data_IF_997217583600
#
_entry.id   IF_997217583600
#
_cell.length_a   1.000
_cell.length_b   1.000
_cell.length_c   1.000
_cell.angle_alpha   90.00
_cell.angle_beta   90.00
_cell.angle_gamma   90.00
#
_symmetry.space_group_name_H-M   'P 1'
#
loop_
_entity.id
_entity.type
_entity.pdbx_description
1 polymer ?
#
# COMPACT_ATOMS: atom_id res chain seq x y z
N UNK A 1 -14.26 3.92 -3.88
CA UNK A 1 -13.09 4.10 -4.50
C UNK A 1 -12.24 2.49 -3.96
N UNK A 2 -12.27 1.66 -4.97
CA UNK A 2 -11.11 0.52 -4.83
C UNK A 2 -9.84 0.71 -5.23
N UNK A 3 -9.14 0.32 -4.08
CA UNK A 3 -7.51 0.78 -4.61
C UNK A 3 -7.27 -1.24 -4.12
N UNK A 4 -6.41 -1.39 -5.17
CA UNK A 4 -5.81 -2.57 -5.29
C UNK A 4 -4.52 -2.66 -5.51
N UNK A 5 -3.43 -3.21 -4.43
CA UNK A 5 -2.34 -2.98 -4.20
C UNK A 5 -2.05 -4.67 -4.07
N UNK A 6 -1.15 -5.12 -5.69
CA UNK A 6 -1.28 -6.73 -5.53
C UNK A 6 0.93 -6.46 -5.74
N UNK A 7 1.22 -7.74 -5.04
CA UNK A 7 2.21 -8.59 -5.57
C UNK A 7 2.69 -8.39 -4.30
N UNK A 8 3.92 -7.97 -4.02
CA UNK A 8 5.34 -8.28 -3.00
C UNK A 8 4.39 -8.38 -1.62
N UNK A 9 5.24 -8.96 -0.91
CA UNK A 9 4.53 -9.21 0.78
C UNK A 9 4.90 -8.09 1.26
N UNK A 10 6.14 -7.51 1.29
CA UNK A 10 6.61 -6.11 2.17
C UNK A 10 5.60 -5.24 2.08
N UNK A 11 4.80 -4.94 1.56
CA UNK A 11 4.35 -3.52 0.91
C UNK A 11 3.21 -3.56 2.27
N UNK A 12 3.20 -4.18 3.34
CA UNK A 12 2.00 -3.82 4.33
C UNK A 12 2.26 -2.68 5.38
N UNK A 13 2.96 -2.55 5.36
CA UNK A 13 3.43 -1.05 6.28
C UNK A 13 3.58 0.12 5.31
N UNK A 14 3.39 0.37 4.24
CA UNK A 14 2.74 1.36 3.24
C UNK A 14 1.32 1.20 3.01
N UNK A 15 0.67 0.11 2.77
CA UNK A 15 -0.67 -0.19 3.05
C UNK A 15 -1.33 0.94 4.23
N UNK A 16 -0.66 0.38 5.41
CA UNK A 16 -1.68 0.94 6.69
C UNK A 16 -1.18 2.29 6.84
N UNK A 17 -0.02 2.70 6.80
CA UNK A 17 0.59 4.21 6.59
C UNK A 17 -0.60 5.13 5.95
N UNK A 18 -1.11 4.60 4.58
CA UNK A 18 -1.56 5.01 3.55
C UNK A 18 -3.41 4.94 3.89
N UNK A 19 -3.91 4.11 4.54
CA UNK A 19 -4.70 3.74 5.23
C UNK A 19 -5.39 4.71 6.28
N UNK A 20 -4.05 5.31 7.10
CA UNK A 20 -4.32 6.05 7.90
C UNK A 20 -4.46 7.09 7.66
N UNK A 21 -3.85 7.73 6.46
CA UNK A 21 -3.97 9.11 6.05
C UNK A 21 -4.95 9.17 5.35
N UNK A 22 -5.55 8.03 4.52
CA UNK A 22 -7.24 8.79 4.01
C UNK A 22 -8.26 8.72 5.03
N UNK A 23 -8.16 7.68 6.25
CA UNK A 23 -8.48 7.85 6.65
C UNK A 23 -8.90 9.37 7.19
N UNK A 24 -7.92 9.81 7.35
CA UNK A 24 -7.08 10.82 8.48
C UNK A 24 -7.94 12.27 7.44
N UNK A 25 -7.38 12.11 6.07
CA UNK A 25 -7.81 12.98 5.50
C UNK A 25 -9.40 13.23 4.75
N UNK A 26 -9.86 12.27 4.66
CA UNK A 26 -11.77 12.01 4.04
C UNK A 26 -12.29 12.10 5.19
N UNK A 27 -12.09 11.91 6.60
CA UNK A 27 -12.97 12.02 7.82
C UNK A 27 -14.00 10.70 7.44
N UNK A 28 -13.41 9.70 6.80
CA UNK A 28 -14.58 8.55 6.23
C UNK A 28 -13.74 7.17 6.72
N UNK A 29 -14.72 6.24 6.69
CA UNK A 29 -14.11 4.73 7.27
C UNK A 29 -13.43 4.26 5.75
N UNK A 30 -11.91 4.08 5.91
CA UNK A 30 -11.38 3.03 5.44
C UNK A 30 -10.99 1.89 5.75
N UNK A 31 -10.93 0.93 5.06
CA UNK A 31 -10.92 -0.49 4.94
C UNK A 31 -10.08 -0.79 4.24
N UNK A 32 -9.36 -1.98 4.68
CA UNK A 32 -8.43 -2.84 4.34
C UNK A 32 -8.49 -4.51 4.20
N UNK A 33 -8.59 -4.86 3.18
CA UNK A 33 -9.26 -6.53 2.49
C UNK A 33 -8.36 -7.10 2.55
N UNK A 34 -7.82 -8.63 2.49
CA UNK A 34 -6.42 -9.07 2.27
C UNK A 34 -6.55 -10.53 2.18
N UNK A 35 -5.92 -11.13 1.59
CA UNK A 35 -5.79 -12.45 1.08
C UNK A 35 -4.91 -13.03 2.09
N UNK A 36 -4.16 -12.69 2.61
CA UNK A 36 -3.89 -13.33 3.73
C UNK A 36 -3.36 -12.69 5.64
N UNK A 37 -3.91 -12.86 6.14
CA UNK A 37 -4.17 -13.19 7.84
C UNK A 37 -3.09 -12.65 8.28
N UNK A 38 -1.81 -13.70 8.32
CA UNK A 38 -0.32 -13.43 8.93
C UNK A 38 -0.07 -11.90 9.58
N UNK A 39 0.11 -11.10 8.56
CA UNK A 39 0.30 -9.61 9.03
C UNK A 39 -0.23 -8.63 9.54
N UNK A 40 -1.21 -9.02 9.53
CA UNK A 40 -2.14 -8.41 10.61
C UNK A 40 -3.33 -8.96 11.53
N UNK A 41 -2.75 -10.29 11.73
CA UNK A 41 -3.17 -10.88 13.47
C UNK A 41 -3.24 -9.94 14.53
N UNK A 42 -2.02 -8.93 14.65
CA UNK A 42 -1.77 -7.69 15.91
C UNK A 42 -2.64 -6.43 15.61
N UNK A 43 -4.21 -6.34 14.36
CA UNK A 43 -4.46 -5.24 13.81
C UNK A 43 -6.33 -5.91 14.35
N UNK A 44 -6.07 -7.37 14.34
CA UNK A 44 -7.30 -7.19 15.23
C UNK A 44 -8.04 -6.83 16.17
N UNK A 45 -9.41 -5.92 16.73
CA UNK A 45 -10.01 -4.91 16.69
C UNK A 45 -9.49 -3.62 16.95
N UNK A 46 -9.12 -2.65 15.61
CA UNK A 46 -9.12 -1.29 16.07
C UNK A 46 -8.49 -0.32 16.54
N UNK A 47 -7.18 -1.32 16.95
CA UNK A 47 -5.99 -0.27 17.35
C UNK A 47 -5.39 0.77 16.56
N UNK A 48 -5.66 0.43 15.39
CA UNK A 48 -5.18 1.99 14.76
C UNK A 48 -6.53 2.86 14.15
N UNK A 49 -7.70 2.61 14.26
CA UNK A 49 -8.82 3.10 14.12
C UNK A 49 -9.10 2.24 12.13
N UNK A 50 -8.47 1.65 11.24
CA UNK A 50 -8.64 1.26 10.42
C UNK A 50 -9.23 -0.44 10.46
N UNK A 51 -10.17 -0.81 9.53
CA UNK A 51 -11.04 -1.75 9.51
C UNK A 51 -10.51 -2.72 8.84
N UNK A 52 -10.61 -4.36 9.18
CA UNK A 52 -9.04 -5.16 8.66
C UNK A 52 -10.71 -6.18 8.43
N UNK A 53 -10.41 -6.81 7.39
CA UNK A 53 -11.30 -8.09 6.71
C UNK A 53 -10.02 -8.82 5.71
N UNK A 54 -10.48 -10.22 6.16
CA UNK A 54 -9.63 -11.35 5.64
C UNK A 54 -10.46 -12.07 4.50
N UNK A 55 -11.75 -11.48 4.36
CA UNK A 55 -12.68 -11.87 3.68
C UNK A 55 -12.79 -11.00 2.67
N UNK A 56 -13.85 -11.08 1.61
CA UNK A 56 -14.48 -9.71 0.73
C UNK A 56 -15.69 -9.51 1.81
N UNK A 57 -16.09 -8.34 1.63
CA UNK A 57 -16.88 -8.01 2.95
C UNK A 57 -18.26 -7.77 1.88
N UNK A 58 -19.50 -7.94 2.42
CA UNK A 58 -20.89 -7.91 1.54
C UNK A 58 -20.96 -6.67 1.19
N UNK A 59 -21.21 -6.01 -0.05
CA UNK A 59 -21.42 -4.93 -0.77
C UNK A 59 -21.88 -3.82 0.13
N UNK A 60 -23.10 -4.09 1.21
CA UNK A 60 -24.10 -3.35 2.22
C UNK A 60 -22.53 -3.11 3.11
N UNK A 61 -21.73 -3.43 3.38
CA UNK A 61 -20.65 -3.51 4.46
C UNK A 61 -19.89 -2.64 4.20
N UNK A 62 -19.54 -2.12 3.28
CA UNK A 62 -17.95 -1.84 2.08
C UNK A 62 -18.02 -0.21 2.39
N UNK A 63 -17.25 0.56 2.82
CA UNK A 63 -16.87 1.94 3.07
C UNK A 63 -16.95 2.71 1.52
N UNK A 64 -16.48 4.14 1.97
CA UNK A 64 -16.32 4.40 0.80
C UNK A 64 -15.05 4.60 -0.08
N UNK A 65 -14.19 3.80 0.96
CA UNK A 65 -12.25 3.63 0.78
C UNK A 65 -11.87 2.38 0.84
N UNK A 66 -11.94 1.49 -0.21
CA UNK A 66 -11.25 0.26 0.28
C UNK A 66 -10.00 -0.29 -0.49
N UNK A 67 -9.05 -0.46 0.41
CA UNK A 67 -8.21 -1.05 0.18
C UNK A 67 -7.87 -2.37 -0.02
N UNK A 68 -7.25 -2.46 -1.20
CA UNK A 68 -7.32 -4.09 -1.00
C UNK A 68 -5.56 -5.12 -1.21
N UNK A 69 -4.75 -5.32 0.19
CA UNK A 69 -3.91 -5.89 -0.13
C UNK A 69 -3.58 -6.95 -0.24
N UNK A 70 -3.34 -7.43 -1.50
CA UNK A 70 -3.11 -8.52 -2.14
C UNK A 70 -2.09 -9.23 -2.58
N UNK A 71 -1.53 -10.43 -2.30
CA UNK A 71 -0.52 -11.04 -2.57
C UNK A 71 -0.25 -12.68 -3.56
N UNK A 72 -1.67 -12.88 -3.96
CA UNK A 72 -1.54 -14.04 -4.55
C UNK A 72 -2.63 -13.70 -5.41
N UNK A 73 -2.59 -13.35 -6.94
CA UNK A 73 -3.20 -12.89 -7.91
C UNK A 73 -3.84 -11.63 -8.08
N UNK A 74 -5.05 -11.30 -8.02
CA UNK A 74 -5.52 -10.17 -8.33
C UNK A 74 -7.34 -10.33 -7.78
N UNK A 75 -8.18 -9.59 -7.05
CA UNK A 75 -9.62 -9.65 -6.62
C UNK A 75 -10.43 -9.23 -7.70
N UNK A 76 -11.39 -10.26 -7.18
CA UNK A 76 -12.41 -10.25 -9.04
C UNK A 76 -13.59 -9.67 -8.47
N UNK A 77 -14.00 -9.29 -9.20
CA UNK A 77 -15.70 -8.75 -9.64
C UNK A 77 -15.55 -6.97 -9.49
N UNK A 78 -14.38 -6.41 -9.07
CA UNK A 78 -13.65 -4.80 -8.97
C UNK A 78 -14.24 -3.87 -10.62
N UNK A 79 -14.93 -3.06 -10.43
CA UNK A 79 -14.95 -2.03 -11.50
C UNK A 79 -14.64 -1.18 -11.03
N UNK A 80 -13.90 -0.06 -12.09
CA UNK A 80 -13.17 1.53 -11.81
C UNK A 80 -11.99 1.10 -10.46
N UNK A 81 -11.43 0.11 -10.53
CA UNK A 81 -10.72 0.19 -9.17
C UNK A 81 -8.98 0.91 -9.85
N UNK A 82 -8.56 1.07 -8.62
CA UNK A 82 -6.73 2.18 -8.97
C UNK A 82 -5.97 0.80 -8.80
N UNK A 83 -5.46 0.28 -9.91
CA UNK A 83 -4.53 -0.47 -9.55
C UNK A 83 -2.70 0.02 -9.75
N UNK A 84 -2.40 -1.15 -8.46
CA UNK A 84 -1.00 -0.57 -7.58
C UNK A 84 -0.33 -2.31 -7.90
N UNK A 85 0.97 -2.07 -8.60
CA UNK A 85 1.81 -3.46 -8.65
C UNK A 85 2.59 -2.99 -7.63
N UNK A 86 3.50 -4.00 -6.67
CA UNK A 86 4.09 -4.00 -5.68
C UNK A 86 5.31 -5.00 -6.12
N UNK A 87 6.32 -5.00 -5.98
CA UNK A 87 7.60 -5.27 -6.43
C UNK A 87 8.98 -5.30 -5.43
N UNK A 88 9.63 -6.21 -4.92
CA UNK A 88 10.85 -6.13 -4.37
C UNK A 88 12.32 -6.34 -5.86
N UNK A 89 13.89 -6.51 -5.91
CA UNK A 89 14.41 -6.88 -6.56
C UNK A 89 14.43 -8.28 -6.63
N UNK A 90 13.63 -9.06 -5.94
CA UNK A 90 13.92 -10.45 -5.52
C UNK A 90 13.04 -11.06 -7.03
N UNK A 91 13.93 -12.09 -7.55
CA UNK A 91 12.68 -12.92 -8.64
C UNK A 91 11.71 -12.80 -8.56
N UNK A 92 11.07 -14.05 -7.26
CA UNK A 92 9.88 -13.95 -7.03
C UNK A 92 8.52 -13.12 -7.30
N UNK A 93 9.09 -12.11 -6.29
CA UNK A 93 8.24 -10.46 -6.24
C UNK A 93 8.40 -10.21 -8.12
N UNK A 94 9.49 -10.04 -8.81
CA UNK A 94 9.32 -9.80 -10.38
C UNK A 94 8.17 -10.70 -10.90
N UNK A 95 8.55 -11.93 -10.09
CA UNK A 95 7.91 -12.96 -11.41
C UNK A 95 6.11 -12.97 -11.30
N UNK A 96 5.93 -13.08 -10.22
CA UNK A 96 4.50 -12.18 -9.92
C UNK A 96 3.79 -10.71 -10.25
N UNK A 97 4.52 -9.66 -10.81
CA UNK A 97 4.15 -8.72 -11.53
C UNK A 97 4.20 -9.23 -12.94
N UNK A 98 5.26 -10.07 -13.50
CA UNK A 98 4.94 -10.70 -14.74
C UNK A 98 3.85 -11.48 -14.84
N UNK A 99 3.17 -11.85 -14.47
CA UNK A 99 1.86 -13.11 -13.99
C UNK A 99 0.84 -11.73 -13.71
N UNK A 100 0.95 -10.59 -13.00
CA UNK A 100 -0.25 -9.92 -13.44
C UNK A 100 -0.67 -9.09 -14.85
N UNK A 101 0.54 -8.69 -15.32
CA UNK A 101 0.66 -8.39 -16.49
C UNK A 101 0.36 -8.94 -17.57
N UNK A 102 0.72 -10.35 -17.43
CA UNK A 102 0.10 -10.83 -18.51
C UNK A 102 -1.69 -11.49 -18.30
N UNK A 103 -2.30 -10.58 -17.15
CA UNK A 103 -3.98 -11.10 -17.20
C UNK A 103 -4.18 -9.70 -17.46
N UNK A 104 -3.71 -8.85 -18.49
CA UNK A 104 -3.54 -7.86 -19.45
C UNK A 104 -4.24 -6.55 -18.29
N UNK A 105 -3.58 -6.72 -16.85
CA UNK A 105 -4.34 -5.52 -16.36
C UNK A 105 -2.71 -4.67 -16.04
N UNK A 106 -2.87 -3.44 -16.12
CA UNK A 106 -2.01 -2.62 -16.46
C UNK A 106 -2.17 -1.76 -15.37
N UNK A 107 -0.73 -1.40 -14.89
CA UNK A 107 -1.01 -0.37 -13.08
C UNK A 107 -0.66 0.48 -13.54
N UNK A 108 -1.59 1.60 -12.87
CA UNK A 108 -1.67 2.97 -12.84
C UNK A 108 0.07 3.35 -12.01
N UNK A 109 0.45 2.34 -10.80
CA UNK A 109 1.31 2.97 -10.38
C UNK A 109 2.42 1.34 -9.97
N UNK A 110 3.85 1.39 -10.37
CA UNK A 110 4.48 0.13 -9.67
C UNK A 110 4.93 0.74 -8.34
N UNK A 111 4.90 0.17 -7.07
CA UNK A 111 5.48 0.12 -6.04
C UNK A 111 6.61 -0.77 -5.79
N UNK A 112 7.94 -0.08 -5.84
CA UNK A 112 9.07 -0.42 -5.65
C UNK A 112 9.59 -0.54 -3.93
N UNK A 113 9.48 -1.94 -3.57
CA UNK A 113 10.30 -1.78 -2.32
C UNK A 113 11.59 -2.36 -2.19
N UNK A 114 12.81 -1.45 -2.35
CA UNK A 114 13.75 -1.64 -1.73
C UNK A 114 14.72 -2.22 -0.79
N UNK A 115 15.47 -2.92 -1.15
CA UNK A 115 16.49 -3.34 0.00
C UNK A 115 18.31 -2.58 -0.04
N UNK A 116 18.91 -2.34 0.73
CA UNK A 116 20.57 -2.50 0.57
C UNK A 116 21.34 -3.37 0.11
N UNK A 117 21.03 -3.14 -1.30
CA UNK A 117 21.56 -4.66 -2.23
C UNK A 117 22.42 -3.62 -3.72
N UNK A 118 23.32 -4.17 -4.61
CA UNK A 118 23.71 -3.34 -5.69
C UNK A 118 22.64 -3.25 -7.05
N UNK A 119 21.39 -3.96 -6.69
CA UNK A 119 20.55 -3.97 -7.76
C UNK A 119 19.88 -1.79 -7.32
N UNK A 120 19.40 -1.58 -8.24
CA UNK A 120 18.82 0.13 -8.08
C UNK A 120 17.39 -0.05 -9.46
N UNK A 121 16.64 1.00 -9.06
CA UNK A 121 15.40 1.68 -9.93
C UNK A 121 16.17 1.42 -11.43
N UNK A 122 17.26 1.76 -12.02
CA UNK A 122 17.40 1.48 -12.95
C UNK A 122 17.45 0.10 -13.33
N UNK A 123 17.30 -0.83 -12.85
CA UNK A 123 17.17 -2.02 -13.09
C UNK A 123 15.59 -2.96 -13.28
N UNK A 124 14.47 -2.18 -12.56
CA UNK A 124 13.24 -2.21 -12.87
C UNK A 124 12.74 -1.41 -13.97
N UNK A 125 14.04 0.20 -14.16
CA UNK A 125 13.22 0.24 -15.50
C UNK A 125 13.83 -0.27 -16.52
N UNK A 126 14.74 -1.00 -16.96
CA UNK A 126 14.79 -2.00 -17.60
C UNK A 126 13.88 -2.82 -17.89
N UNK A 127 13.47 -3.18 -16.96
CA UNK A 127 12.86 -4.73 -16.74
C UNK A 127 11.25 -4.15 -17.11
N UNK A 128 10.86 -3.26 -16.25
CA UNK A 128 9.00 -3.10 -16.68
C UNK A 128 9.18 -1.44 -17.24
N UNK A 129 10.10 -1.31 -19.06
CA UNK A 129 9.66 -0.13 -19.59
C UNK A 129 8.52 0.21 -19.96
N UNK A 130 7.30 -0.23 -19.93
CA UNK A 130 6.20 -0.32 -20.26
C UNK A 130 5.22 0.44 -18.95
N UNK A 131 5.46 0.54 -17.73
CA UNK A 131 5.17 0.83 -16.58
C UNK A 131 5.49 2.04 -16.28
N UNK A 132 4.92 3.45 -16.73
CA UNK A 132 5.51 4.50 -16.49
C UNK A 132 5.89 5.37 -14.91
N UNK A 133 4.52 4.98 -14.66
CA UNK A 133 4.89 5.78 -12.84
C UNK A 133 5.52 4.81 -12.08
N UNK A 134 6.31 5.08 -10.83
CA UNK A 134 6.86 4.79 -10.36
C UNK A 134 7.07 5.33 -9.22
N UNK A 135 7.30 4.64 -7.62
CA UNK A 135 7.34 4.83 -6.44
C UNK A 135 8.52 4.49 -5.60
N UNK A 136 9.35 4.50 -4.79
CA UNK A 136 9.94 3.68 -4.48
C UNK A 136 10.48 3.85 -3.09
N UNK A 137 10.63 3.11 -1.41
CA UNK A 137 10.82 3.15 -0.44
C UNK A 137 12.07 2.36 -0.04
N UNK A 138 12.87 2.57 0.94
CA UNK A 138 13.41 1.23 1.31
C UNK A 138 12.83 0.64 2.55
N UNK A 139 12.92 -0.65 2.44
CA UNK A 139 12.60 -1.87 3.83
C UNK A 139 12.98 -1.39 4.86
N UNK A 140 12.35 -1.27 5.90
CA UNK A 140 12.71 -1.13 7.56
C UNK A 140 12.26 -2.31 7.95
N UNK A 141 12.81 -2.97 9.05
CA UNK A 141 12.96 -4.05 9.64
C UNK A 141 11.78 -3.62 10.95
N UNK A 142 12.54 -2.30 10.94
CA UNK A 142 12.41 -1.89 12.37
C UNK A 142 10.65 -1.06 12.39
N UNK A 143 9.80 -0.82 10.92
CA UNK A 143 8.61 -0.37 10.61
C UNK A 143 8.05 -1.51 10.77
N UNK A 144 8.51 -2.38 9.95
CA UNK A 144 7.53 -3.67 9.78
C UNK A 144 7.37 -4.37 11.16
N UNK A 145 8.38 -4.56 11.75
CA UNK A 145 7.99 -5.08 13.48
C UNK A 145 7.27 -4.41 14.56
N UNK A 146 7.45 -3.26 14.74
CA UNK A 146 6.69 -2.32 15.31
C UNK A 146 5.14 -1.98 14.94
N UNK A 147 5.26 -1.84 13.21
CA UNK A 147 3.75 -1.50 12.84
C UNK A 147 2.96 -3.80 12.77
N UNK A 148 3.57 -4.16 12.49
CA UNK A 148 2.89 -5.55 11.80
C UNK A 148 2.91 -6.44 12.97
N UNK A 149 3.79 -6.27 13.59
CA UNK A 149 3.91 -7.46 14.96
C UNK A 149 3.39 -6.78 16.56
N UNK A 150 3.55 -5.58 16.50
CA UNK A 150 3.04 -4.64 17.93
C UNK A 150 1.97 -4.02 17.60
N UNK A 151 1.18 -3.97 16.46
CA UNK A 151 0.02 -3.39 15.70
C UNK A 151 -0.10 -2.05 16.05
N UNK A 152 0.48 -1.09 16.15
CA UNK A 152 0.91 0.41 16.48
C UNK A 152 1.31 0.65 15.24
N UNK A 153 0.82 2.00 14.58
CA UNK A 153 1.04 2.81 13.50
C UNK A 153 1.52 4.34 13.39
N UNK A 154 3.36 4.11 13.75
CA UNK A 154 3.81 5.15 13.85
C UNK A 154 4.42 5.85 12.87
N UNK A 155 3.54 7.12 12.56
CA UNK A 155 3.55 8.15 11.16
C UNK A 155 5.15 9.08 11.47
N UNK A 156 5.78 8.67 12.15
CA UNK A 156 7.49 9.13 12.13
C UNK A 156 8.29 8.13 11.50
N UNK A 157 8.45 8.10 10.21
CA UNK A 157 8.80 7.52 9.27
C UNK A 157 10.35 7.81 8.64
N UNK A 158 10.70 6.83 7.90
CA UNK A 158 12.05 7.15 6.66
C UNK A 158 10.95 8.43 5.99
N UNK A 159 12.06 9.33 5.23
CA UNK A 159 12.27 10.73 4.79
C UNK A 159 11.67 10.31 2.86
N UNK A 160 11.83 8.75 2.33
CA UNK A 160 12.20 8.16 1.21
C UNK A 160 11.10 7.59 1.19
N UNK A 161 10.41 6.86 2.59
CA UNK A 161 9.21 6.13 2.85
C UNK A 161 7.99 7.33 3.18
N UNK A 162 7.81 8.38 3.41
CA UNK A 162 7.03 9.69 3.56
C UNK A 162 6.71 9.67 2.06
N UNK A 163 7.78 10.37 1.52
CA UNK A 163 7.92 10.33 -0.33
C UNK A 163 6.84 9.87 -0.83
N UNK A 164 7.32 8.52 -1.30
CA UNK A 164 6.76 7.64 -1.47
C UNK A 164 5.38 6.87 -1.22
N UNK A 165 5.04 7.55 -0.09
CA UNK A 165 3.40 7.36 0.50
C UNK A 165 2.44 8.74 -0.11
N UNK A 166 3.44 9.76 -0.38
CA UNK A 166 3.04 11.11 -0.53
C UNK A 166 2.32 10.74 -1.81
N UNK A 167 3.45 10.13 -3.15
CA UNK A 167 3.13 10.26 -4.27
C UNK A 167 2.03 9.04 -4.49
N UNK A 168 2.19 8.45 -4.03
CA UNK A 168 0.80 7.17 -4.01
C UNK A 168 -0.96 8.04 -3.48
N UNK A 169 -0.53 8.72 -2.48
CA UNK A 169 -1.56 9.50 -2.10
C UNK A 169 -1.96 10.42 -3.53
N UNK A 170 -1.01 11.16 -3.61
CA UNK A 170 -1.31 12.74 -5.02
C UNK A 170 -2.00 12.18 -5.83
N UNK A 171 -1.06 10.72 -6.56
CA UNK A 171 -1.52 10.04 -8.30
C UNK A 171 -2.50 9.07 -8.34
N UNK A 172 -2.76 8.37 -7.00
CA UNK A 172 -3.35 7.40 -6.90
C UNK A 172 -4.84 7.69 -6.43
N UNK A 173 -5.20 8.16 -4.62
CA UNK A 173 -5.80 8.71 -4.07
C UNK A 173 -6.56 10.07 -4.63
N UNK A 174 -5.83 10.90 -5.39
CA UNK A 174 -6.70 12.50 -5.86
C UNK A 174 -6.11 13.53 -4.69
N UNK A 175 -5.55 13.12 -3.67
CA UNK A 175 -5.00 14.07 -2.62
C UNK A 175 -4.27 15.30 -2.98
N UNK A 176 -4.87 16.26 -2.97
CA UNK A 176 -4.32 17.79 -3.61
C UNK A 176 -2.63 17.75 -2.72
N UNK A 177 -1.81 17.86 -3.72
CA UNK A 177 -0.47 18.34 -2.97
C UNK A 177 -0.04 19.43 -1.82
N UNK A 178 -0.76 20.27 -2.07
CA UNK A 178 -0.94 21.36 -0.68
C UNK A 178 -1.62 20.54 0.51
N UNK A 179 -2.36 19.64 1.10
CA UNK A 179 -2.62 18.93 1.62
C UNK A 179 -2.27 18.21 2.61
N UNK A 180 -0.91 17.25 1.86
CA UNK A 180 -0.16 16.66 2.32
C UNK A 180 0.79 16.60 3.64
N UNK A 181 1.10 18.04 3.59
CA UNK A 181 2.31 18.80 4.47
C UNK A 181 1.16 18.53 5.42
N UNK A 182 -0.19 19.18 5.53
CA UNK A 182 -0.97 19.33 6.78
C UNK A 182 -1.86 17.98 7.13
N UNK A 183 -1.96 16.92 6.05
CA UNK A 183 -1.84 15.29 6.41
C UNK A 183 -1.38 14.63 7.51
N UNK A 184 0.82 14.95 6.95
CA UNK A 184 1.53 14.43 7.88
C UNK A 184 1.57 15.36 9.42
N UNK A 185 1.32 16.30 9.43
CA UNK A 185 1.52 17.00 11.00
C UNK A 185 -0.13 16.44 11.84
N UNK A 186 -0.96 16.73 11.02
CA UNK A 186 -2.38 15.72 11.92
C UNK A 186 -2.15 14.67 11.84
N UNK A 187 -1.82 13.53 11.42
CA UNK A 187 -1.48 12.46 11.38
C UNK A 187 -0.35 12.11 12.59
N UNK A 188 0.82 12.58 13.09
CA UNK A 188 1.70 12.51 14.32
C UNK A 188 1.17 13.21 15.01
N UNK A 189 0.17 14.14 15.52
CA UNK A 189 -0.14 14.55 16.47
C UNK A 189 -1.39 13.62 17.32
N UNK A 190 -1.53 12.68 16.12
CA UNK A 190 -2.70 11.52 16.89
C UNK A 190 -2.54 10.06 16.73
N UNK A 191 -1.45 9.65 15.94
CA UNK A 191 -0.65 8.41 16.15
C UNK A 191 0.64 8.95 17.10
N UNK A 192 0.03 8.07 18.06
CA UNK A 192 1.26 7.29 19.09
C UNK A 192 1.79 5.75 18.82
#
# INVERSE_FOLDING_TARGET
MNIVVAGDCEKHDFILAAAVLLKGYFNNDVMIVSDNSRHYQYFEGEVSGIQIMHAEPAVADRPDIVLYDWHHGYPEGLEDEKTVFATSYERQAMENVDMLLDQKRIPGLLLIIEEECGLGLKYIDSYYPVIASKISYISSAERRIDWVHDGRVKLKVDKDFAEAVNDFLIEICNVPKNDIKKLWQYARKRGD
#
